data_IF_472997050509
#
_entry.id   IF_472997050509
#
_cell.length_a   1.000
_cell.length_b   1.000
_cell.length_c   1.000
_cell.angle_alpha   90.00
_cell.angle_beta   90.00
_cell.angle_gamma   90.00
#
_symmetry.space_group_name_H-M   'P 1'
#
loop_
_entity.id
_entity.type
_entity.pdbx_description
1 polymer ?
#
# COMPACT_ATOMS: atom_id res chain seq x y z
N UNK A 1 22.04 -2.03 -8.75
CA UNK A 1 21.75 -2.65 -7.30
C UNK A 1 19.98 -2.74 -7.70
N UNK A 2 19.65 -4.41 -7.43
CA UNK A 2 18.59 -4.82 -7.70
C UNK A 2 17.68 -3.70 -5.82
N UNK A 3 17.04 -3.10 -6.25
CA UNK A 3 16.19 -2.04 -5.89
C UNK A 3 15.39 -2.99 -4.62
N UNK A 4 15.63 -3.94 -3.96
CA UNK A 4 14.34 -4.37 -3.21
C UNK A 4 13.43 -3.44 -2.01
N UNK A 5 11.91 -3.85 -2.73
CA UNK A 5 10.99 -2.84 -1.93
C UNK A 5 11.30 -2.72 -0.63
N UNK A 6 11.15 -1.40 -0.21
CA UNK A 6 11.28 -1.04 1.58
C UNK A 6 10.00 -2.10 2.10
N UNK A 7 10.35 -3.16 3.11
CA UNK A 7 9.15 -3.94 3.64
C UNK A 7 8.77 -2.75 4.46
N UNK A 8 9.06 -1.34 4.96
CA UNK A 8 8.20 -0.68 5.68
C UNK A 8 8.35 0.71 5.29
N UNK A 9 7.49 1.50 5.00
CA UNK A 9 7.27 3.04 4.89
C UNK A 9 6.51 3.83 5.77
N UNK A 10 7.29 4.78 5.87
CA UNK A 10 6.05 6.18 7.20
C UNK A 10 5.51 7.10 6.68
N UNK A 11 4.57 7.17 6.65
CA UNK A 11 3.62 8.67 6.69
C UNK A 11 3.01 8.99 7.16
N UNK A 12 2.51 10.67 6.62
CA UNK A 12 1.51 11.16 7.77
C UNK A 12 0.01 11.00 7.64
N UNK A 13 -0.49 10.62 8.43
CA UNK A 13 -1.53 10.70 9.05
C UNK A 13 -2.59 12.35 8.66
N UNK A 14 -3.81 11.78 7.47
CA UNK A 14 -4.63 12.98 7.42
C UNK A 14 -4.98 13.40 8.58
N UNK A 15 -6.22 12.27 9.47
CA UNK A 15 -6.73 12.71 10.45
C UNK A 15 -6.01 13.55 11.40
N UNK A 16 -4.95 12.91 12.04
CA UNK A 16 -4.66 12.96 13.40
C UNK A 16 -2.88 13.35 13.24
N UNK A 17 -2.30 13.95 11.90
CA UNK A 17 -0.82 13.72 12.01
C UNK A 17 -0.18 13.38 12.55
N UNK A 18 -0.18 12.12 12.59
CA UNK A 18 0.95 11.32 13.42
C UNK A 18 1.63 11.08 12.34
N UNK A 19 2.72 10.24 12.40
CA UNK A 19 3.04 9.20 11.29
C UNK A 19 2.82 7.68 11.61
N UNK A 20 2.71 6.93 10.52
CA UNK A 20 1.65 5.70 10.80
C UNK A 20 2.97 4.93 9.26
N UNK A 21 3.04 4.03 10.26
CA UNK A 21 3.70 2.68 9.49
C UNK A 21 2.58 2.51 8.58
N UNK A 22 3.11 2.03 7.13
CA UNK A 22 2.52 1.10 6.26
C UNK A 22 3.42 -0.33 5.67
N UNK A 23 2.80 -1.24 5.47
CA UNK A 23 3.31 -2.45 5.62
C UNK A 23 3.37 -2.93 3.79
N UNK A 24 4.59 -3.57 3.54
CA UNK A 24 4.56 -3.53 2.54
C UNK A 24 3.35 -5.18 2.01
N UNK A 25 2.30 -5.02 1.49
CA UNK A 25 1.26 -6.45 1.61
C UNK A 25 2.07 -7.69 0.54
N UNK A 26 1.83 -8.68 1.31
CA UNK A 26 3.07 -9.87 0.65
C UNK A 26 1.83 -9.90 -0.95
N UNK A 27 1.97 -9.61 -2.05
CA UNK A 27 2.03 -10.08 -3.25
C UNK A 27 2.45 -10.99 -4.14
N UNK A 28 1.97 -12.16 -3.77
CA UNK A 28 2.70 -13.74 -3.94
C UNK A 28 2.64 -13.65 -5.67
N UNK A 29 1.67 -13.00 -6.11
CA UNK A 29 1.65 -12.95 -7.80
C UNK A 29 1.76 -11.25 -8.65
N UNK A 30 2.55 -10.69 -8.12
CA UNK A 30 2.27 -9.29 -9.38
C UNK A 30 3.70 -8.55 -8.62
N UNK A 31 4.23 -9.06 -9.37
CA UNK A 31 5.91 -8.14 -9.40
C UNK A 31 6.00 -6.88 -9.86
N UNK A 32 4.92 -6.61 -10.43
CA UNK A 32 4.83 -4.88 -11.31
C UNK A 32 3.90 -4.10 -10.22
N UNK A 33 3.74 -4.50 -9.26
CA UNK A 33 3.21 -3.39 -7.77
C UNK A 33 3.45 -3.72 -6.77
N UNK A 34 3.48 -2.74 -5.72
CA UNK A 34 4.02 -2.85 -4.30
C UNK A 34 3.20 -2.42 -3.20
N UNK A 35 2.08 -2.79 -3.38
CA UNK A 35 1.25 -2.50 -2.30
C UNK A 35 1.41 -2.55 -1.06
N UNK A 36 0.96 -1.39 -0.33
CA UNK A 36 1.21 -0.74 1.71
C UNK A 36 0.40 -0.73 2.39
N UNK A 37 -0.07 -0.88 3.00
CA UNK A 37 -1.45 -1.03 3.91
C UNK A 37 -0.65 -0.57 5.19
N UNK A 38 -1.46 0.12 5.95
CA UNK A 38 -1.24 0.25 7.93
C UNK A 38 -2.45 1.01 7.76
N UNK A 39 -2.38 0.79 9.35
CA UNK A 39 -3.87 1.94 9.67
C UNK A 39 -3.16 2.57 11.13
N UNK A 40 -3.58 3.70 11.42
CA UNK A 40 -2.93 4.49 12.17
C UNK A 40 -4.02 4.52 13.61
N UNK A 41 -3.23 4.87 14.68
CA UNK A 41 -3.67 4.74 15.84
C UNK A 41 -4.86 5.30 16.62
N UNK A 42 -5.49 6.21 15.30
CA UNK A 42 -6.57 7.40 15.37
C UNK A 42 -7.92 6.42 14.28
N UNK A 43 -7.48 5.42 13.96
CA UNK A 43 -8.36 4.86 12.92
C UNK A 43 -8.20 4.55 11.54
N UNK A 44 -7.39 5.94 10.96
CA UNK A 44 -7.62 5.78 9.60
C UNK A 44 -6.32 4.87 8.93
N UNK A 45 -6.98 4.20 8.02
CA UNK A 45 -6.49 3.45 7.30
C UNK A 45 -5.55 4.46 5.99
N UNK A 46 -4.57 4.03 5.97
CA UNK A 46 -3.27 4.66 4.79
C UNK A 46 -2.89 3.33 4.14
N UNK A 47 -3.12 3.87 2.66
CA UNK A 47 -3.09 2.27 1.86
C UNK A 47 -2.30 3.17 0.43
N UNK A 48 -1.05 2.75 -0.23
CA UNK A 48 -0.10 2.77 -0.71
C UNK A 48 0.56 2.03 -1.74
N UNK A 49 0.48 1.95 -2.97
CA UNK A 49 1.12 1.59 -3.98
C UNK A 49 2.34 1.80 -4.85
N UNK A 50 3.36 1.47 -5.55
CA UNK A 50 3.99 1.47 -6.49
C UNK A 50 4.50 0.52 -7.26
N UNK A 51 4.57 1.01 -8.86
CA UNK A 51 4.44 0.13 -9.49
C UNK A 51 3.82 0.33 -10.95
N UNK A 52 2.76 -0.45 -11.72
CA UNK A 52 2.40 -0.31 -12.82
C UNK A 52 1.11 0.50 -12.29
N UNK A 53 1.05 1.94 -13.48
CA UNK A 53 0.15 2.66 -13.33
C UNK A 53 -1.58 2.45 -12.87
N UNK A 54 -1.82 1.39 -13.79
CA UNK A 54 -3.34 0.66 -14.15
C UNK A 54 -3.40 -0.31 -12.67
N UNK A 55 -2.03 -1.06 -12.08
CA UNK A 55 -2.82 -1.82 -11.04
C UNK A 55 -2.85 -0.77 -9.98
N UNK A 56 -1.77 0.22 -9.83
CA UNK A 56 -1.98 0.71 -8.46
C UNK A 56 -3.53 2.30 -8.77
N UNK A 57 -4.07 1.82 -9.53
CA UNK A 57 -4.86 2.98 -9.78
C UNK A 57 -6.06 2.20 -8.79
N UNK A 58 -5.93 0.76 -9.65
CA UNK A 58 -6.63 -0.37 -9.09
C UNK A 58 -6.77 -0.96 -8.14
N UNK A 59 -5.47 -0.55 -7.30
CA UNK A 59 -5.17 -0.91 -5.86
C UNK A 59 -6.18 0.06 -4.73
N UNK A 60 -5.99 1.34 -5.16
CA UNK A 60 -6.65 2.52 -4.49
C UNK A 60 -7.96 2.73 -4.70
N UNK A 61 -8.43 1.97 -5.69
CA UNK A 61 -9.75 1.81 -5.53
C UNK A 61 -10.55 1.07 -5.16
N UNK A 62 -9.63 -0.45 -4.63
CA UNK A 62 -10.15 -1.55 -3.46
C UNK A 62 -10.42 -0.96 -2.19
N UNK A 63 -11.94 -0.43 -2.02
CA UNK A 63 -12.04 -0.05 -0.85
C UNK A 63 -12.09 -0.76 0.54
N UNK A 64 -11.95 -2.67 -0.25
CA UNK A 64 -12.31 -3.25 1.08
C UNK A 64 -10.84 -3.84 1.89
N UNK A 65 -10.39 -3.93 0.92
CA UNK A 65 -8.86 -4.83 0.61
C UNK A 65 -8.37 -5.81 0.24
N UNK A 66 -9.51 -5.95 -0.61
CA UNK A 66 -9.55 -7.40 -1.41
C UNK A 66 -9.49 -7.09 -2.55
N UNK A 67 -8.41 -6.63 -2.69
CA UNK A 67 -7.74 -6.47 -3.55
C UNK A 67 -7.24 -7.07 -4.90
N UNK A 68 -7.69 -8.18 -5.17
CA UNK A 68 -7.34 -9.39 -6.60
C UNK A 68 -7.11 -8.88 -7.91
N UNK A 69 -5.84 -8.57 -8.07
CA UNK A 69 -5.75 -8.30 -9.25
C UNK A 69 -5.55 -9.46 -10.24
N UNK A 70 -6.53 -9.87 -10.94
CA UNK A 70 -6.14 -10.71 -11.92
C UNK A 70 -5.89 -10.45 -13.14
N UNK A 71 -4.97 -11.01 -13.22
CA UNK A 71 -4.01 -11.29 -14.54
C UNK A 71 -4.28 -11.26 -15.78
#
# INVERSE_FOLDING_TARGET
MANKPARILTFKCIQCQKPVKVFLQKVSACSHIQPYMGICDCGEVRRYATGQKDAVESYLASEDGNWSHHH
#
